data_IF_446858411805
#
_entry.id   IF_446858411805
#
_cell.length_a   1.000
_cell.length_b   1.000
_cell.length_c   1.000
_cell.angle_alpha   90.00
_cell.angle_beta   90.00
_cell.angle_gamma   90.00
#
_symmetry.space_group_name_H-M   'P 1'
#
loop_
_entity.id
_entity.type
_entity.pdbx_description
1 polymer ?
#
# COMPACT_ATOMS: atom_id res chain seq x y z
N UNK A 1 -33.58 28.13 17.20
CA UNK A 1 -32.76 28.21 16.00
C UNK A 1 -31.50 28.00 15.72
N UNK A 2 -30.68 27.77 16.85
CA UNK A 2 -29.91 27.47 16.46
C UNK A 2 -29.17 25.74 16.37
N UNK A 3 -30.10 25.11 16.45
CA UNK A 3 -30.19 23.70 16.36
C UNK A 3 -30.19 22.94 14.82
N UNK A 4 -31.21 23.46 14.09
CA UNK A 4 -31.34 23.08 12.89
C UNK A 4 -30.48 23.97 12.19
N UNK A 5 -29.99 24.77 12.20
CA UNK A 5 -28.42 25.28 11.21
C UNK A 5 -27.30 24.11 11.64
N UNK A 6 -27.25 23.93 13.15
CA UNK A 6 -26.15 22.85 13.01
C UNK A 6 -26.32 21.29 12.65
N UNK A 7 -27.19 20.96 12.34
CA UNK A 7 -27.86 19.56 11.84
C UNK A 7 -27.72 19.84 10.39
N UNK A 8 -28.22 21.01 9.62
CA UNK A 8 -28.23 21.29 8.30
C UNK A 8 -26.61 21.61 7.77
N UNK A 9 -25.91 21.79 8.26
CA UNK A 9 -24.52 22.36 8.00
C UNK A 9 -23.69 21.33 8.03
N UNK A 10 -23.75 19.97 9.08
CA UNK A 10 -23.32 18.29 9.10
C UNK A 10 -23.59 17.40 8.07
N UNK A 11 -25.16 17.72 7.65
CA UNK A 11 -25.57 16.67 6.41
C UNK A 11 -25.18 17.77 5.04
N UNK A 12 -25.09 19.03 4.53
CA UNK A 12 -24.44 19.17 3.60
C UNK A 12 -22.48 19.00 3.64
N UNK A 13 -22.28 19.06 5.13
CA UNK A 13 -20.46 18.49 4.49
C UNK A 13 -20.48 16.89 4.40
N UNK A 14 -21.68 16.25 4.58
CA UNK A 14 -21.56 14.79 5.05
C UNK A 14 -22.03 14.70 2.99
N UNK A 15 -22.77 15.26 2.35
CA UNK A 15 -23.30 14.78 0.98
C UNK A 15 -21.76 15.49 0.75
N UNK A 16 -21.15 16.97 0.47
CA UNK A 16 -19.54 17.19 -0.03
C UNK A 16 -18.84 16.12 -0.52
N UNK A 17 -18.84 15.30 1.40
CA UNK A 17 -17.40 14.15 1.06
C UNK A 17 -17.73 12.82 0.25
N UNK A 18 -19.10 12.89 -0.24
CA UNK A 18 -19.38 12.09 -0.91
C UNK A 18 -19.07 11.92 -2.66
N UNK A 19 -18.99 13.14 -2.75
CA UNK A 19 -18.66 13.20 -4.75
C UNK A 19 -17.22 13.03 -5.05
N UNK A 20 -16.56 11.83 -4.60
CA UNK A 20 -15.19 11.83 -4.86
C UNK A 20 -14.99 11.10 -6.44
N UNK A 21 -14.41 11.16 -7.05
CA UNK A 21 -14.51 10.84 -8.90
C UNK A 21 -14.16 9.68 -8.99
N UNK A 22 -15.28 8.51 -8.41
CA UNK A 22 -15.00 6.97 -8.69
C UNK A 22 -15.86 6.39 -9.71
N UNK A 23 -15.15 6.04 -10.86
CA UNK A 23 -15.51 4.81 -11.88
C UNK A 23 -16.13 4.34 -11.07
N UNK A 24 -17.50 3.42 -11.63
CA UNK A 24 -17.79 1.95 -10.98
C UNK A 24 -16.82 0.94 -11.56
N UNK A 25 -16.15 0.45 -10.99
CA UNK A 25 -15.84 -1.06 -11.42
C UNK A 25 -16.71 -1.97 -12.34
N UNK A 26 -16.15 -2.09 -13.76
CA UNK A 26 -16.67 -2.60 -14.54
C UNK A 26 -16.03 -3.77 -14.74
N UNK A 27 -16.73 -5.25 -13.61
CA UNK A 27 -15.82 -6.52 -14.16
C UNK A 27 -16.21 -7.14 -15.35
N UNK A 28 -14.88 -8.14 -15.77
CA UNK A 28 -14.51 -8.41 -17.38
C UNK A 28 -13.13 -8.89 -16.97
N UNK A 29 -13.11 -9.99 -17.88
CA UNK A 29 -11.96 -10.97 -18.17
C UNK A 29 -11.04 -9.72 -18.46
N UNK A 30 -10.98 -8.77 -18.86
CA UNK A 30 -9.85 -8.02 -19.54
C UNK A 30 -10.00 -6.79 -18.77
N UNK A 31 -10.77 -6.70 -17.57
CA UNK A 31 -10.80 -5.67 -16.48
C UNK A 31 -9.38 -5.57 -15.93
N UNK A 32 -8.47 -4.11 -15.95
CA UNK A 32 -7.15 -3.38 -15.37
C UNK A 32 -7.91 -2.96 -13.91
N UNK A 33 -7.61 -4.03 -12.88
CA UNK A 33 -7.64 -3.52 -11.70
C UNK A 33 -6.82 -3.24 -10.80
N UNK A 34 -5.76 -2.79 -11.24
CA UNK A 34 -4.31 -2.15 -10.23
C UNK A 34 -3.27 -2.05 -11.76
N UNK A 35 -2.73 -1.08 -11.66
CA UNK A 35 -1.43 -0.38 -12.00
C UNK A 35 -0.08 0.18 -11.28
N UNK A 36 0.90 0.02 -11.58
CA UNK A 36 1.96 0.69 -10.92
C UNK A 36 2.13 2.24 -10.67
N UNK A 37 0.90 2.46 -10.47
CA UNK A 37 0.75 4.21 -10.52
C UNK A 37 -0.27 3.92 -9.59
N UNK A 38 0.22 4.73 -8.17
CA UNK A 38 -1.05 5.19 -7.24
C UNK A 38 -1.64 6.92 -7.53
N UNK A 39 -2.97 6.41 -7.26
CA UNK A 39 -4.36 7.58 -7.32
C UNK A 39 -4.67 7.80 -6.34
N UNK A 40 -3.80 7.80 -5.27
CA UNK A 40 -4.54 8.28 -4.15
C UNK A 40 -4.69 9.62 -3.68
N UNK A 41 -4.95 10.54 -2.71
CA UNK A 41 -5.26 11.84 -2.64
C UNK A 41 -3.97 12.64 -2.31
N UNK A 42 -3.18 12.51 -1.26
CA UNK A 42 -2.18 12.56 -1.09
C UNK A 42 -0.71 12.35 -1.71
N UNK A 43 -0.61 11.17 -2.03
CA UNK A 43 0.53 10.18 -2.24
C UNK A 43 0.80 9.36 -3.95
N UNK A 44 0.76 10.49 -4.83
CA UNK A 44 0.12 10.00 -6.51
C UNK A 44 1.82 9.95 -6.87
N UNK A 45 1.93 8.96 -7.29
CA UNK A 45 2.96 8.19 -8.52
C UNK A 45 3.93 7.51 -8.71
N UNK A 46 4.68 6.34 -9.41
CA UNK A 46 5.07 5.56 -9.74
C UNK A 46 5.42 5.09 -8.66
N UNK A 47 5.29 3.47 -8.29
CA UNK A 47 5.81 3.16 -7.27
C UNK A 47 7.54 2.44 -7.40
N UNK A 48 7.82 2.85 -8.68
CA UNK A 48 9.25 2.62 -9.23
C UNK A 48 10.42 3.20 -8.03
N UNK A 49 10.11 4.41 -7.69
CA UNK A 49 11.37 4.87 -6.75
C UNK A 49 10.82 4.37 -5.18
N UNK A 50 10.22 3.13 -4.97
CA UNK A 50 9.31 2.88 -3.57
C UNK A 50 11.20 2.22 -3.20
N UNK A 51 11.44 2.43 -1.91
CA UNK A 51 12.75 1.39 -1.20
C UNK A 51 11.84 0.32 -0.57
N UNK A 52 11.89 -1.01 -1.50
CA UNK A 52 11.11 -2.25 -0.51
C UNK A 52 12.27 -2.71 0.05
N UNK A 53 11.40 -2.99 1.12
CA UNK A 53 12.04 -3.81 2.12
C UNK A 53 11.74 -5.56 1.72
N UNK A 54 12.71 -6.30 2.17
CA UNK A 54 12.62 -7.70 1.87
C UNK A 54 12.09 -8.71 3.09
N UNK A 55 10.81 -9.46 2.90
CA UNK A 55 10.47 -10.63 3.80
C UNK A 55 11.02 -11.64 3.39
N UNK A 56 11.05 -12.26 4.27
CA UNK A 56 11.12 -13.97 4.66
C UNK A 56 9.95 -14.50 4.63
N UNK A 57 9.94 -15.35 3.58
CA UNK A 57 8.50 -15.96 4.19
C UNK A 57 8.68 -17.19 4.94
N UNK A 58 7.27 -18.23 5.19
CA UNK A 58 7.62 -19.37 5.41
C UNK A 58 8.39 -20.62 5.19
N UNK A 59 8.86 -20.53 3.64
CA UNK A 59 9.50 -21.55 3.09
C UNK A 59 10.77 -20.49 3.06
N UNK A 60 11.58 -19.97 3.45
CA UNK A 60 12.62 -19.08 3.60
C UNK A 60 13.12 -18.24 2.04
N UNK A 61 12.06 -18.35 1.40
CA UNK A 61 12.21 -17.53 -0.28
C UNK A 61 11.64 -16.18 0.16
N UNK A 62 12.13 -15.16 -0.65
CA UNK A 62 12.24 -13.97 0.25
C UNK A 62 11.41 -12.99 -1.04
N UNK A 63 10.61 -11.63 -0.61
CA UNK A 63 9.75 -10.69 -1.55
C UNK A 63 10.25 -9.78 -0.87
N UNK A 64 9.65 -9.01 -2.22
CA UNK A 64 9.47 -7.62 -2.00
C UNK A 64 8.22 -6.73 -0.94
N UNK A 65 8.75 -6.06 -0.27
CA UNK A 65 7.58 -5.27 0.74
C UNK A 65 7.85 -3.75 0.73
N UNK A 66 6.54 -3.62 -0.02
CA UNK A 66 6.56 -1.53 0.44
C UNK A 66 5.18 -1.31 1.08
N UNK A 67 5.30 -0.30 1.81
CA UNK A 67 4.11 0.47 2.28
C UNK A 67 4.01 2.11 2.15
N UNK A 68 3.70 2.44 1.38
CA UNK A 68 2.95 3.47 1.10
C UNK A 68 1.67 4.15 1.87
N UNK A 69 1.95 4.08 2.93
CA UNK A 69 0.81 4.57 4.05
C UNK A 69 -0.79 4.17 4.15
N UNK A 70 -1.39 4.27 3.56
CA UNK A 70 -2.77 2.87 3.19
C UNK A 70 -2.27 1.87 2.68
N UNK A 71 -1.70 2.21 1.43
CA UNK A 71 -1.22 0.59 0.20
C UNK A 71 -0.41 0.39 0.53
N UNK A 72 -0.26 -0.66 0.38
CA UNK A 72 0.07 -1.50 0.81
C UNK A 72 0.92 -3.19 -0.95
N UNK A 73 2.15 -3.01 -0.91
CA UNK A 73 2.52 -3.44 -1.97
C UNK A 73 3.68 -4.73 -1.57
N UNK A 74 3.22 -6.30 -2.22
CA UNK A 74 4.12 -6.81 -2.33
C UNK A 74 4.58 -8.04 -3.27
N UNK A 75 5.61 -9.12 -3.86
CA UNK A 75 5.92 -9.83 -4.47
C UNK A 75 7.32 -10.41 -4.14
N UNK A 76 6.94 -11.30 -5.05
CA UNK A 76 8.53 -12.65 -5.20
C UNK A 76 9.52 -11.81 -5.47
N UNK A 77 10.76 -11.80 -4.55
CA UNK A 77 11.65 -11.45 -5.48
C UNK A 77 12.72 -12.46 -6.13
N UNK A 78 12.93 -12.21 -7.21
CA UNK A 78 13.74 -13.17 -8.33
C UNK A 78 14.81 -12.72 -8.51
N UNK A 79 16.01 -13.71 -8.55
CA UNK A 79 17.23 -13.41 -9.04
C UNK A 79 17.79 -12.85 -10.83
N UNK A 80 17.46 -12.05 -11.12
CA UNK A 80 17.67 -11.53 -12.63
C UNK A 80 18.52 -12.51 -13.45
N UNK A 81 19.62 -13.47 -13.29
CA UNK A 81 20.08 -14.47 -14.05
C UNK A 81 19.09 -15.25 -14.25
N UNK A 82 18.64 -15.90 -13.26
CA UNK A 82 18.51 -17.40 -13.41
C UNK A 82 16.75 -17.29 -13.29
N UNK A 83 16.63 -16.22 -13.00
CA UNK A 83 14.73 -15.84 -13.06
C UNK A 83 13.78 -16.55 -11.98
N UNK A 84 14.92 -17.47 -11.17
CA UNK A 84 13.87 -18.35 -10.07
C UNK A 84 14.11 -17.34 -8.70
N UNK A 85 13.11 -17.73 -8.15
CA UNK A 85 13.10 -17.19 -6.63
C UNK A 85 13.91 -17.11 -5.79
N UNK A 86 14.28 -16.14 -5.04
CA UNK A 86 15.59 -16.02 -4.22
C UNK A 86 14.92 -16.49 -2.92
N UNK A 87 15.66 -17.89 -2.37
CA UNK A 87 16.03 -18.64 -1.14
C UNK A 87 16.83 -18.98 -0.98
N UNK A 88 16.88 -18.53 0.84
CA UNK A 88 17.80 -19.16 1.72
C UNK A 88 17.76 -18.84 2.92
N UNK A 89 18.90 -19.06 4.09
CA UNK A 89 18.51 -19.53 5.96
C UNK A 89 19.03 -17.97 6.56
N UNK A 90 19.19 -17.32 5.60
CA UNK A 90 20.44 -16.01 5.87
C UNK A 90 19.54 -15.95 7.04
N UNK A 91 18.29 -15.18 7.42
CA UNK A 91 16.91 -14.97 8.50
C UNK A 91 15.93 -15.89 8.34
N UNK A 92 15.56 -16.08 9.74
CA UNK A 92 14.18 -16.69 10.10
C UNK A 92 13.01 -16.49 9.41
N UNK A 93 12.16 -17.06 9.07
CA UNK A 93 10.81 -16.89 8.11
C UNK A 93 10.28 -15.60 9.10
N UNK A 94 9.37 -15.02 8.66
CA UNK A 94 8.56 -14.03 9.08
C UNK A 94 9.78 -12.73 9.52
N UNK A 95 11.11 -12.86 8.94
CA UNK A 95 11.76 -11.67 9.16
C UNK A 95 10.92 -10.78 7.77
N UNK A 96 11.32 -8.96 8.18
CA UNK A 96 11.13 -8.13 7.54
C UNK A 96 12.71 -7.10 7.80
N UNK A 97 13.45 -7.02 6.15
CA UNK A 97 14.64 -6.47 6.33
C UNK A 97 14.73 -5.21 6.24
N UNK A 98 14.86 -4.13 6.30
CA UNK A 98 14.96 -2.93 5.58
C UNK A 98 13.53 -1.89 5.75
N UNK A 99 13.59 -0.80 5.74
CA UNK A 99 12.58 -0.07 5.79
C UNK A 99 11.64 -0.39 4.63
N UNK A 100 10.13 -0.47 4.87
CA UNK A 100 9.78 -1.01 3.97
C UNK A 100 8.71 0.07 3.91
N UNK A 101 8.62 1.19 4.33
CA UNK A 101 7.79 2.47 3.78
C UNK A 101 8.63 3.45 3.18
N UNK A 102 8.09 3.85 2.15
CA UNK A 102 8.34 4.89 1.23
C UNK A 102 8.40 6.41 1.35
N UNK A 103 8.83 7.59 0.82
CA UNK A 103 9.27 8.59 1.56
C UNK A 103 8.10 9.70 0.89
N UNK A 104 7.00 9.05 0.52
CA UNK A 104 5.42 9.65 -0.09
C UNK A 104 4.23 8.67 0.86
N UNK A 105 4.72 8.08 1.84
CA UNK A 105 3.59 7.37 2.68
C UNK A 105 2.17 8.49 3.38
N UNK A 106 3.35 9.50 3.89
CA UNK A 106 1.85 10.49 4.34
C UNK A 106 2.00 10.64 5.80
N UNK A 107 1.71 9.50 6.18
CA UNK A 107 1.02 8.43 7.30
C UNK A 107 2.45 8.31 7.77
N UNK A 108 3.06 8.25 9.65
CA UNK A 108 3.58 7.33 9.94
C UNK A 108 3.10 5.89 10.16
N UNK A 109 3.90 4.78 10.11
CA UNK A 109 3.47 3.60 10.51
C UNK A 109 3.73 3.75 12.02
N UNK A 110 2.88 2.63 12.98
CA UNK A 110 3.10 2.55 14.42
C UNK A 110 3.56 0.72 14.47
N UNK A 111 5.02 0.48 13.93
CA UNK A 111 5.47 -0.52 14.45
C UNK A 111 5.58 -0.58 15.73
N UNK A 112 5.52 -2.03 15.96
CA UNK A 112 5.54 -2.57 17.63
C UNK A 112 7.14 -2.21 18.24
N UNK A 113 7.11 -1.75 19.05
CA UNK A 113 8.39 -1.84 19.72
C UNK A 113 9.40 -3.13 19.48
N UNK A 114 10.61 -3.96 19.54
CA UNK A 114 11.02 -4.37 19.93
C UNK A 114 11.14 -4.91 21.22
N UNK A 115 10.78 -5.87 21.71
CA UNK A 115 10.20 -6.95 23.72
C UNK A 115 11.83 -6.51 23.66
#
# INVERSE_FOLDING_TARGET
>A
MSKFTAISGALALGLSLSACAVTPYVPGPNAVIATDNDTGLFDRGSLIEGQAAIAYDPDGCQGWLIDDGIEGYSGRRFDPVSGLPVCNSLYPPGTVIGNPQTASAGLRDWAPRPK
#
